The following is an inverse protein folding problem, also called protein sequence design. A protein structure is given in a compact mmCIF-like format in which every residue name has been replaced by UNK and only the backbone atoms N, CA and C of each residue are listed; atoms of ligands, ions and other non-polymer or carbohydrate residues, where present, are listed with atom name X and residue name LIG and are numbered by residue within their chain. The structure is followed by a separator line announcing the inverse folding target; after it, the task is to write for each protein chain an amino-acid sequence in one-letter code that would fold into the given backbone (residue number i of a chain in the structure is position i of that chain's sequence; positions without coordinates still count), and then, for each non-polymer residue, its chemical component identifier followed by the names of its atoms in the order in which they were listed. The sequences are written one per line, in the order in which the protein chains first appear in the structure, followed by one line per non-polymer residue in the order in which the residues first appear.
data_IF_379941903874
#
_entry.id   IF_379941903874
#
_cell.length_a   1.000
_cell.length_b   1.000
_cell.length_c   1.000
_cell.angle_alpha   90.00
_cell.angle_beta   90.00
_cell.angle_gamma   90.00
#
_symmetry.space_group_name_H-M   'P 1'
#
loop_
_entity.id
_entity.type
_entity.pdbx_description
1 polymer ?
#
# COMPACT_ATOMS: atom_id res chain seq x y z
N UNK A 1 -46.98 -19.56 20.08
CA UNK A 1 -45.54 -20.40 19.03
C UNK A 1 -45.48 -19.79 17.92
N UNK A 2 -46.47 -19.78 16.63
CA UNK A 2 -46.13 -19.92 15.51
C UNK A 2 -45.64 -17.79 14.82
N UNK A 3 -46.08 -17.00 15.80
CA UNK A 3 -45.99 -16.08 15.49
C UNK A 3 -44.28 -15.17 15.67
N UNK A 4 -44.08 -16.03 16.70
CA UNK A 4 -42.46 -15.90 17.65
C UNK A 4 -41.60 -16.43 16.58
N UNK A 5 -41.78 -17.61 16.14
CA UNK A 5 -41.14 -18.60 14.98
C UNK A 5 -40.63 -17.54 13.47
N UNK A 6 -41.61 -17.20 13.11
CA UNK A 6 -42.04 -15.92 12.28
C UNK A 6 -40.91 -15.08 12.73
N UNK A 7 -40.94 -14.17 13.62
CA UNK A 7 -40.20 -13.07 14.24
C UNK A 7 -38.54 -13.58 14.25
N UNK A 8 -38.33 -14.51 14.77
CA UNK A 8 -37.04 -15.28 14.65
C UNK A 8 -36.66 -15.17 13.26
N UNK A 9 -37.00 -15.85 12.14
CA UNK A 9 -36.91 -16.12 11.21
C UNK A 9 -36.50 -15.14 9.98
N UNK A 10 -37.56 -13.87 10.65
CA UNK A 10 -36.75 -13.05 9.67
C UNK A 10 -35.69 -11.60 10.50
N UNK A 11 -35.54 -11.86 11.53
CA UNK A 11 -34.56 -11.45 12.41
C UNK A 11 -33.15 -12.22 12.15
N UNK A 12 -33.28 -12.90 11.66
CA UNK A 12 -31.66 -14.10 11.29
C UNK A 12 -31.75 -13.44 9.72
N UNK A 13 -32.47 -13.09 8.78
CA UNK A 13 -32.29 -12.55 7.79
C UNK A 13 -31.50 -11.06 7.48
N UNK A 14 -31.79 -10.25 8.51
CA UNK A 14 -31.14 -9.04 8.55
C UNK A 14 -29.40 -8.81 8.84
N UNK A 15 -28.81 -10.21 9.51
CA UNK A 15 -28.05 -9.69 9.93
C UNK A 15 -26.35 -9.88 8.27
N UNK A 16 -27.39 -10.80 7.55
CA UNK A 16 -26.36 -10.85 6.03
C UNK A 16 -25.54 -9.52 5.04
N UNK A 17 -25.50 -8.46 5.68
CA UNK A 17 -25.17 -7.44 4.64
C UNK A 17 -23.95 -6.70 5.43
N UNK A 18 -22.78 -6.74 5.35
CA UNK A 18 -21.62 -5.68 5.04
C UNK A 18 -20.44 -6.71 4.95
N UNK A 19 -20.15 -6.93 3.60
CA UNK A 19 -18.90 -7.63 3.37
C UNK A 19 -17.86 -6.91 2.35
N UNK A 20 -17.46 -6.35 2.78
CA UNK A 20 -16.56 -5.32 1.69
C UNK A 20 -16.48 -5.88 0.88
N UNK A 21 -16.93 -4.97 -0.41
CA UNK A 21 -16.79 -5.62 -2.10
C UNK A 21 -15.48 -6.15 -2.28
N UNK A 22 -15.48 -7.13 -2.45
CA UNK A 22 -13.63 -7.85 -2.91
C UNK A 22 -13.28 -7.04 -4.29
N UNK A 23 -12.56 -6.97 -4.02
CA UNK A 23 -11.86 -6.47 -6.17
C UNK A 23 -11.39 -7.79 -6.67
N UNK A 24 -11.94 -7.60 -7.29
CA UNK A 24 -11.96 -9.11 -8.74
C UNK A 24 -11.59 -8.58 -10.25
N UNK A 25 -10.69 -8.18 -9.89
CA UNK A 25 -10.07 -7.88 -11.86
C UNK A 25 -9.24 -8.78 -11.99
N UNK A 26 -9.00 -9.98 -11.52
CA UNK A 26 -8.15 -10.94 -12.08
C UNK A 26 -6.60 -10.42 -11.92
N UNK A 27 -6.29 -9.23 -11.45
CA UNK A 27 -4.59 -8.81 -11.53
C UNK A 27 -4.25 -8.12 -10.60
N UNK A 28 -2.89 -7.81 -10.08
CA UNK A 28 -2.53 -7.30 -9.25
C UNK A 28 -2.14 -5.77 -10.02
N UNK A 29 -2.83 -4.81 -9.50
CA UNK A 29 -2.89 -3.18 -9.77
C UNK A 29 -1.89 -2.84 -8.60
N UNK A 30 -0.80 -1.04 -9.07
CA UNK A 30 -0.47 -0.40 -8.07
C UNK A 30 -0.84 0.88 -8.73
N UNK A 31 -1.56 1.80 -7.76
CA UNK A 31 -1.95 3.04 -8.18
C UNK A 31 -1.64 4.20 -7.77
N UNK A 32 -1.79 5.08 -8.17
CA UNK A 32 -1.37 6.88 -7.20
C UNK A 32 0.02 6.38 -6.55
N UNK A 33 1.25 5.86 -7.94
CA UNK A 33 2.16 6.19 -7.18
C UNK A 33 3.17 7.17 -7.50
N UNK A 34 3.31 7.69 -5.84
CA UNK A 34 4.23 9.17 -5.88
C UNK A 34 5.17 9.19 -4.43
N UNK A 35 5.78 10.27 -4.33
CA UNK A 35 6.92 10.79 -3.57
C UNK A 35 6.96 12.01 -3.11
N UNK A 36 7.59 12.70 -2.29
CA UNK A 36 8.02 14.21 -1.30
C UNK A 36 9.41 14.06 -2.51
N UNK A 37 9.77 15.60 -2.76
CA UNK A 37 10.68 15.93 -3.19
C UNK A 37 11.42 16.01 -1.75
N UNK A 38 12.73 15.42 -1.76
CA UNK A 38 13.93 15.41 -1.12
C UNK A 38 15.13 15.82 -1.68
N UNK A 39 16.01 16.03 -0.86
CA UNK A 39 17.41 16.24 -1.35
C UNK A 39 18.65 14.99 -1.58
N UNK A 40 19.78 15.57 -2.34
CA UNK A 40 20.69 14.27 -2.94
C UNK A 40 21.30 13.95 -1.05
N UNK A 41 21.16 12.67 -1.06
CA UNK A 41 21.92 12.12 0.33
C UNK A 41 21.17 12.10 1.57
N UNK A 42 19.60 12.33 1.32
CA UNK A 42 18.87 12.44 2.01
C UNK A 42 17.81 10.96 2.08
N UNK A 43 17.26 10.93 2.90
CA UNK A 43 16.17 9.74 3.04
C UNK A 43 14.62 10.09 2.01
N UNK A 44 13.82 9.78 1.23
CA UNK A 44 12.28 9.79 0.87
C UNK A 44 11.88 8.77 1.19
N UNK A 45 10.41 8.78 0.62
CA UNK A 45 9.82 7.69 0.50
C UNK A 45 8.86 7.96 -0.68
N UNK A 46 8.27 6.26 -0.86
CA UNK A 46 7.47 6.25 -1.48
C UNK A 46 6.06 5.26 -1.33
N UNK A 47 4.62 6.13 -1.73
CA UNK A 47 3.17 5.94 -1.14
C UNK A 47 2.56 5.52 -2.84
N UNK A 48 1.87 4.48 -2.41
CA UNK A 48 1.20 3.99 -3.63
C UNK A 48 -0.04 2.77 -2.78
N UNK A 49 -1.13 2.69 -3.93
CA UNK A 49 -2.57 1.74 -3.51
C UNK A 49 -1.76 0.22 -4.20
N UNK A 50 -1.74 -0.41 -3.20
CA UNK A 50 -1.72 -1.91 -4.46
C UNK A 50 -3.27 -2.54 -4.20
N UNK A 51 -3.55 -2.84 -5.17
CA UNK A 51 -5.55 -4.12 -5.52
C UNK A 51 -4.50 -5.20 -5.85
N UNK A 52 -4.76 -5.87 -4.78
CA UNK A 52 -4.98 -7.40 -5.45
C UNK A 52 -6.19 -8.00 -5.05
N UNK A 53 -6.99 -7.74 -7.20
CA UNK A 53 -7.59 -8.37 -7.42
C UNK A 53 -7.93 -9.89 -7.67
N UNK A 54 -6.68 -10.66 -7.38
CA UNK A 54 -6.69 -11.87 -7.77
C UNK A 54 -7.18 -12.86 -7.12
N UNK A 55 -7.51 -14.35 -7.38
CA UNK A 55 -8.00 -14.97 -6.55
C UNK A 55 -7.18 -15.38 -5.22
N UNK A 56 -6.10 -15.33 -5.07
CA UNK A 56 -4.98 -15.55 -3.97
C UNK A 56 -3.89 -14.54 -3.76
N UNK A 57 -3.91 -14.39 -1.86
CA UNK A 57 -2.90 -13.91 -1.41
C UNK A 57 -1.18 -13.64 -2.53
N UNK A 58 -1.18 -12.46 -2.51
CA UNK A 58 0.72 -12.50 -2.87
C UNK A 58 1.14 -11.52 -1.78
N UNK A 59 2.59 -11.13 -1.98
CA UNK A 59 3.56 -10.86 -0.73
C UNK A 59 4.53 -9.78 -1.52
N UNK A 60 4.16 -8.57 -1.16
CA UNK A 60 5.47 -7.54 -1.70
C UNK A 60 6.22 -8.08 -0.65
N UNK A 61 7.59 -8.16 -1.34
CA UNK A 61 9.21 -8.92 -1.09
C UNK A 61 10.28 -7.65 -0.97
N UNK A 62 10.63 -6.89 -2.07
CA UNK A 62 11.42 -5.63 -1.76
C UNK A 62 10.86 -4.82 -3.19
N UNK A 63 11.84 -3.87 -2.74
CA UNK A 63 11.65 -2.61 -4.61
C UNK A 63 12.96 -2.12 -4.57
N UNK A 64 13.01 -1.85 -5.65
CA UNK A 64 14.25 -1.13 -6.16
C UNK A 64 14.81 0.14 -6.83
N UNK A 65 15.05 0.76 -7.08
CA UNK A 65 15.55 2.40 -8.14
C UNK A 65 16.75 1.93 -7.72
N UNK A 66 16.78 3.16 -9.59
CA UNK A 66 18.72 3.81 -9.74
C UNK A 66 19.23 4.92 -8.90
N UNK A 67 17.88 5.83 -8.48
CA UNK A 67 17.91 6.60 -7.76
C UNK A 67 17.87 6.82 -6.31
N UNK A 68 18.17 5.68 -5.20
CA UNK A 68 19.20 5.78 -3.71
C UNK A 68 19.85 4.08 -4.15
N UNK A 69 20.51 4.20 -3.02
CA UNK A 69 21.22 3.07 -2.14
C UNK A 69 20.70 1.71 -2.21
N UNK A 70 19.72 1.63 -1.08
CA UNK A 70 19.00 0.94 -0.46
C UNK A 70 17.50 1.14 -1.28
N UNK A 71 16.46 0.42 -0.99
CA UNK A 71 15.06 0.81 -0.97
C UNK A 71 14.36 -0.57 -0.01
N UNK A 72 13.30 -0.02 1.20
CA UNK A 72 13.12 -1.10 2.37
C UNK A 72 11.28 -1.01 2.49
N UNK A 73 11.01 -1.73 3.27
CA UNK A 73 10.04 -1.75 3.05
C UNK A 73 9.68 -1.55 4.72
N UNK A 74 8.98 -0.34 5.14
CA UNK A 74 8.68 0.60 6.44
C UNK A 74 7.14 0.48 6.91
N UNK A 75 7.26 0.66 8.31
CA UNK A 75 5.90 0.66 8.53
C UNK A 75 5.72 1.84 10.19
N UNK A 76 4.97 3.02 9.58
CA UNK A 76 4.93 3.43 11.17
C UNK A 76 4.21 3.60 12.19
N UNK A 77 4.48 3.62 13.28
CA UNK A 77 3.18 3.10 13.92
C UNK A 77 3.22 4.34 15.11
N UNK A 78 1.94 4.52 16.17
CA UNK A 78 2.51 5.29 17.51
C UNK A 78 2.27 4.61 18.24
N UNK A 79 3.55 4.82 18.98
CA UNK A 79 4.11 4.30 20.47
C UNK A 79 3.81 4.83 21.48
N UNK A 80 2.59 5.06 21.88
CA UNK A 80 1.81 6.44 22.55
C UNK A 80 2.11 7.57 22.19
N UNK A 81 2.97 8.50 22.72
CA UNK A 81 2.89 9.65 22.18
C UNK A 81 3.72 10.18 20.88
N UNK A 82 4.89 8.66 21.03
CA UNK A 82 6.15 8.64 19.71
C UNK A 82 5.26 8.14 18.57
N UNK A 83 6.07 8.61 17.31
CA UNK A 83 5.84 8.03 16.00
C UNK A 83 6.99 6.75 15.97
N UNK A 84 6.59 5.44 16.23
CA UNK A 84 8.20 5.02 15.69
C UNK A 84 8.02 4.21 14.17
N UNK A 85 9.35 4.34 13.90
CA UNK A 85 9.63 3.32 12.35
C UNK A 85 10.28 1.73 12.69
N UNK A 86 9.38 1.06 11.67
CA UNK A 86 9.50 -0.15 11.49
C UNK A 86 10.16 -0.81 10.40
N UNK A 87 11.61 -1.40 10.44
CA UNK A 87 11.41 -2.41 9.31
C UNK A 87 10.51 -3.93 8.86
N UNK A 88 9.94 -3.71 7.48
CA UNK A 88 9.20 -4.78 7.55
C UNK A 88 10.16 -5.99 6.26
N UNK A 89 10.00 -7.25 6.74
CA UNK A 89 10.99 -8.02 5.85
C UNK A 89 9.67 -8.08 4.97
N UNK A 90 8.18 -8.00 4.50
CA UNK A 90 7.58 -8.30 3.66
C UNK A 90 6.13 -7.74 4.05
N UNK A 91 5.31 -7.29 2.81
CA UNK A 91 3.86 -7.18 2.96
C UNK A 91 3.19 -7.90 2.37
N UNK A 92 1.99 -8.37 3.05
CA UNK A 92 0.67 -9.62 2.86
C UNK A 92 0.12 -8.56 2.14
N UNK A 93 -0.29 -9.42 1.09
CA UNK A 93 -1.80 -8.68 -0.38
C UNK A 93 -2.75 -9.41 0.07
N UNK A 94 -3.71 -9.50 0.69
CA UNK A 94 -4.97 -10.48 0.67
C UNK A 94 -5.71 -10.46 -0.71
N UNK A 95 -5.85 -11.72 -0.98
CA UNK A 95 -6.37 -11.78 -2.40
C UNK A 95 -8.05 -10.71 -1.70
N UNK A 96 -8.30 -9.86 -3.42
CA UNK A 96 -9.38 -9.01 -2.96
C UNK A 96 -9.49 -7.74 -2.43
N UNK A 97 -8.42 -7.73 -2.06
CA UNK A 97 -8.24 -6.15 -1.18
C UNK A 97 -7.26 -5.42 -1.63
N UNK A 98 -7.61 -4.14 -1.12
CA UNK A 98 -6.57 -2.97 -1.67
C UNK A 98 -5.45 -3.15 -0.12
N UNK A 99 -4.15 -3.17 -0.60
CA UNK A 99 -2.83 -2.29 0.85
C UNK A 99 -2.33 -1.10 0.63
N UNK A 100 -2.86 -0.07 1.25
CA UNK A 100 -2.22 1.16 1.14
C UNK A 100 -1.33 1.27 1.83
N UNK A 101 -0.05 1.96 0.69
CA UNK A 101 1.52 2.48 1.20
C UNK A 101 0.26 4.32 1.91
N UNK A 102 0.72 4.66 2.85
CA UNK A 102 0.66 6.04 3.03
C UNK A 102 1.57 7.03 3.90
N UNK A 103 1.54 8.49 3.93
CA UNK A 103 2.11 8.97 5.04
C UNK A 103 1.49 8.26 6.92
N UNK A 104 2.46 7.92 7.63
CA UNK A 104 2.37 7.56 9.05
C UNK A 104 1.45 5.61 8.97
N UNK A 105 1.72 5.19 7.91
CA UNK A 105 1.64 3.98 7.53
C UNK A 105 2.59 3.07 6.48
N UNK A 106 2.71 2.16 6.23
CA UNK A 106 3.53 1.97 5.54
C UNK A 106 3.97 2.32 4.00
N UNK A 107 5.05 2.41 3.71
CA UNK A 107 5.68 2.95 2.83
C UNK A 107 6.81 2.37 2.74
N UNK A 108 7.49 2.80 1.44
CA UNK A 108 9.04 2.01 0.62
C UNK A 108 9.75 3.28 1.04
N UNK A 109 10.70 2.71 1.80
CA UNK A 109 11.91 4.12 2.29
C UNK A 109 12.85 3.92 1.27
N UNK A 110 13.24 4.81 0.76
CA UNK A 110 14.20 5.45 -0.37
C UNK A 110 15.71 6.13 0.77
N UNK A 111 16.24 4.96 0.58
CA UNK A 111 17.48 5.03 2.05
C UNK A 111 18.96 5.86 0.69
N UNK A 112 19.10 7.00 1.17
CA UNK A 112 20.46 7.82 0.38
C UNK A 112 20.30 8.00 -0.81
N UNK A 113 19.54 8.94 -1.47
CA UNK A 113 19.30 9.28 -2.48
C UNK A 113 20.55 10.07 -3.27
N UNK A 114 20.72 9.25 -4.56
CA UNK A 114 22.17 9.72 -5.32
C UNK A 114 21.78 10.73 -6.07
N UNK A 115 20.51 11.55 -6.06
CA UNK A 115 20.10 12.74 -6.68
C UNK A 115 18.80 12.88 -5.88
N UNK A 116 19.00 14.91 -6.05
CA UNK A 116 17.60 15.46 -5.86
C UNK A 116 16.54 15.00 -6.49
N UNK A 117 15.60 14.90 -5.67
CA UNK A 117 14.05 14.64 -6.58
C UNK A 117 13.26 16.00 -6.13
N UNK A 118 12.52 16.27 -7.17
CA UNK A 118 11.56 17.47 -7.57
C UNK A 118 10.87 17.45 -7.85
N UNK A 119 9.75 18.46 -7.50
CA UNK A 119 8.35 18.00 -7.17
C UNK A 119 7.79 18.13 -9.35
N UNK A 120 7.17 17.89 -9.49
CA UNK A 120 6.86 17.49 -11.07
C UNK A 120 8.01 16.40 -12.07
N UNK A 121 8.83 15.84 -11.50
CA UNK A 121 9.41 14.37 -12.34
C UNK A 121 8.98 13.68 -11.64
N UNK A 122 9.29 12.29 -12.60
CA UNK A 122 8.85 11.34 -12.28
C UNK A 122 10.17 10.07 -12.17
N UNK A 123 9.98 9.32 -11.85
CA UNK A 123 11.12 8.00 -11.49
C UNK A 123 10.66 6.34 -11.51
N UNK A 124 11.43 5.79 -12.02
CA UNK A 124 10.77 3.91 -11.38
C UNK A 124 11.24 3.25 -10.82
N UNK A 125 10.24 2.56 -9.67
CA UNK A 125 10.90 1.81 -8.61
C UNK A 125 10.42 0.39 -9.39
N UNK A 126 11.01 -1.07 -9.26
CA UNK A 126 10.61 -1.91 -9.71
C UNK A 126 10.32 -2.72 -8.13
N UNK A 127 8.85 -2.94 -7.98
CA UNK A 127 8.56 -3.88 -6.87
C UNK A 127 8.48 -5.15 -7.20
N UNK A 128 8.94 -5.76 -6.53
CA UNK A 128 8.98 -7.63 -6.51
C UNK A 128 8.18 -8.52 -5.70
N UNK A 129 7.13 -8.94 -6.11
CA UNK A 129 6.37 -9.39 -5.59
C UNK A 129 6.42 -11.06 -5.73
N UNK A 130 6.22 -11.85 -4.56
CA UNK A 130 6.31 -13.70 -4.95
C UNK A 130 5.33 -14.22 -5.54
N UNK A 131 4.53 -13.87 -6.31
CA UNK A 131 3.72 -14.65 -7.67
C UNK A 131 3.52 -13.57 -8.49
N UNK A 132 3.40 -12.37 -8.23
CA UNK A 132 3.16 -11.60 -10.11
C UNK A 132 4.18 -11.21 -10.20
N UNK A 133 5.50 -11.56 -9.71
CA UNK A 133 6.64 -11.15 -10.04
C UNK A 133 7.41 -9.66 -9.53
N UNK A 134 7.97 -9.71 -11.01
CA UNK A 134 8.59 -7.96 -10.85
C UNK A 134 7.82 -6.86 -12.01
N UNK A 135 7.36 -6.30 -11.31
CA UNK A 135 6.41 -4.65 -11.52
C UNK A 135 7.06 -3.55 -11.78
N UNK A 136 7.32 -2.73 -12.44
CA UNK A 136 7.83 -1.29 -12.76
C UNK A 136 6.68 -0.58 -12.59
N UNK A 137 6.66 0.28 -11.78
CA UNK A 137 5.83 1.54 -11.51
C UNK A 137 6.62 2.85 -11.90
N UNK A 138 6.07 3.64 -12.03
CA UNK A 138 6.45 4.94 -12.42
C UNK A 138 5.53 5.67 -11.00
N UNK A 139 6.75 6.38 -10.52
CA UNK A 139 6.37 7.88 -9.10
C UNK A 139 6.85 8.74 -9.68
N UNK A 140 5.73 9.93 -9.15
CA UNK A 140 5.62 11.13 -9.76
C UNK A 140 5.81 11.55 -8.66
N UNK A 141 6.83 12.76 -8.65
CA UNK A 141 7.44 13.38 -7.53
C UNK A 141 6.32 14.50 -7.26
N UNK A 142 5.85 14.73 -6.06
CA UNK A 142 4.76 16.15 -6.06
C UNK A 142 4.78 16.62 -4.33
N UNK A 143 4.60 17.58 -4.29
CA UNK A 143 4.41 18.25 -2.57
C UNK A 143 3.30 17.32 -2.25
N UNK A 144 3.19 16.81 -1.13
CA UNK A 144 1.69 16.51 -0.06
C UNK A 144 0.47 17.10 -0.48
N UNK A 145 -0.06 17.02 -1.19
CA UNK A 145 -1.43 16.85 -1.84
C UNK A 145 -1.86 17.41 -0.36
N UNK A 146 -2.15 18.09 0.13
CA UNK A 146 -3.47 18.79 0.74
C UNK A 146 -4.59 18.16 0.24
N UNK A 147 -5.45 16.72 0.22
CA UNK A 147 -6.60 16.74 -0.18
C UNK A 147 -8.00 17.08 0.28
N UNK A 148 -8.49 18.68 -0.52
CA UNK A 148 -9.38 19.52 0.22
C UNK A 148 -10.51 18.63 -0.65
#
# INVERSE_FOLDING_TARGET
MKKIVVLVLIASMLLAACQPARITTGILDIRNAWARPAAEGDNGAVYFVIENGTSQNDVLLSGRTDIASVVELHESQMEGDHMSMHQQDEVVLPAGEAVEFSPGGLHMMLVGLTRELKAGETFDITLVFKQAGKKIVSVSVKDAVNDD
#
